data_IF_467392577432
#
_entry.id   IF_467392577432
#
_cell.length_a   1.000
_cell.length_b   1.000
_cell.length_c   1.000
_cell.angle_alpha   90.00
_cell.angle_beta   90.00
_cell.angle_gamma   90.00
#
_symmetry.space_group_name_H-M   'P 1'
#
loop_
_entity.id
_entity.type
_entity.pdbx_description
1 polymer ?
#
# COMPACT_ATOMS: atom_id res chain seq x y z
N UNK A 1 11.74 17.84 17.34
CA UNK A 1 12.55 18.37 16.30
C UNK A 1 13.28 17.32 15.74
N UNK A 2 12.58 16.87 14.40
CA UNK A 2 13.22 16.02 13.57
C UNK A 2 14.96 16.42 13.35
N UNK A 3 15.66 15.66 13.77
CA UNK A 3 17.38 15.89 13.79
C UNK A 3 17.06 15.26 12.50
N UNK A 4 17.20 16.53 11.17
CA UNK A 4 17.38 16.18 9.83
C UNK A 4 19.14 15.72 9.42
N UNK A 5 19.58 14.99 10.35
CA UNK A 5 21.18 14.72 9.60
C UNK A 5 21.34 13.57 8.80
N UNK A 6 20.68 13.72 7.35
CA UNK A 6 20.70 12.39 6.65
C UNK A 6 22.19 12.89 5.69
N UNK A 7 23.21 12.05 5.81
CA UNK A 7 24.57 12.19 4.63
C UNK A 7 23.89 12.51 3.50
N UNK A 8 23.33 11.11 2.94
CA UNK A 8 22.66 10.86 1.43
C UNK A 8 21.63 10.36 1.45
N UNK A 9 20.56 10.32 0.01
CA UNK A 9 19.45 9.80 -0.31
C UNK A 9 19.68 8.93 -1.55
N UNK A 10 19.86 7.37 -1.48
CA UNK A 10 20.06 6.85 -2.69
C UNK A 10 18.67 6.35 -3.54
N UNK A 11 18.84 6.09 -4.58
CA UNK A 11 17.76 6.06 -5.44
C UNK A 11 18.12 4.79 -6.47
N UNK A 12 17.45 3.85 -7.00
CA UNK A 12 17.67 2.74 -7.52
C UNK A 12 16.54 1.72 -8.11
N UNK A 13 16.73 0.88 -8.65
CA UNK A 13 15.79 -0.29 -9.03
C UNK A 13 14.84 -1.36 -7.80
N UNK A 14 13.90 -1.29 -7.80
CA UNK A 14 13.55 -1.91 -7.44
C UNK A 14 13.25 -4.07 -7.61
N UNK A 15 13.83 -4.91 -7.00
CA UNK A 15 13.45 -6.13 -7.41
C UNK A 15 12.29 -6.69 -7.26
N UNK A 16 11.68 -7.51 -7.31
CA UNK A 16 10.38 -8.10 -7.14
C UNK A 16 10.17 -8.64 -5.59
N UNK A 17 11.26 -9.06 -5.69
CA UNK A 17 11.05 -9.23 -4.27
C UNK A 17 11.05 -8.08 -3.24
N UNK A 18 11.67 -7.07 -3.23
CA UNK A 18 11.63 -5.69 -2.59
C UNK A 18 10.39 -5.49 -2.50
N UNK A 19 9.39 -5.10 -3.54
CA UNK A 19 8.15 -4.81 -4.07
C UNK A 19 7.47 -5.56 -3.28
N UNK A 20 7.19 -6.99 -3.31
CA UNK A 20 6.36 -7.88 -2.48
C UNK A 20 6.57 -7.17 -0.44
N UNK A 21 8.16 -7.34 -0.47
CA UNK A 21 8.41 -7.12 1.18
C UNK A 21 7.64 -5.95 1.36
N UNK A 22 7.65 -4.33 0.85
CA UNK A 22 6.75 -3.33 0.82
C UNK A 22 5.46 -3.38 0.66
N UNK A 23 4.31 -4.08 -0.11
CA UNK A 23 3.27 -5.02 -0.21
C UNK A 23 3.10 -5.17 1.13
N UNK A 24 1.71 -4.89 1.81
CA UNK A 24 1.11 -5.67 3.03
C UNK A 24 -0.29 -6.43 2.09
N UNK A 25 -0.51 -6.45 1.21
CA UNK A 25 -0.86 -7.73 0.88
C UNK A 25 -1.71 -7.72 -1.08
N UNK A 26 -1.76 -8.32 -1.52
CA UNK A 26 -2.46 -8.37 -2.96
C UNK A 26 -4.00 -8.12 -3.14
N UNK A 27 -4.20 -7.22 -3.91
CA UNK A 27 -5.10 -6.50 -4.43
C UNK A 27 -5.65 -7.17 -5.70
N UNK A 28 -6.94 -8.40 -5.76
CA UNK A 28 -7.23 -9.22 -6.74
C UNK A 28 -8.21 -8.23 -7.50
N UNK A 29 -8.95 -7.42 -7.26
CA UNK A 29 -10.18 -7.00 -7.83
C UNK A 29 -9.93 -5.38 -7.89
N UNK A 30 -11.34 -5.02 -8.98
CA UNK A 30 -10.64 -3.55 -9.76
C UNK A 30 -11.62 -2.73 -8.97
N UNK A 31 -12.83 -3.48 -8.24
CA UNK A 31 -13.68 -2.51 -7.35
C UNK A 31 -12.98 -1.61 -6.15
N UNK A 32 -14.04 -0.54 -5.73
CA UNK A 32 -13.52 0.18 -4.82
C UNK A 32 -14.01 0.48 -3.89
N UNK A 33 -15.15 1.33 -3.48
CA UNK A 33 -16.30 1.27 -2.56
C UNK A 33 -17.56 1.14 -3.14
N UNK A 34 -18.10 0.53 -2.34
CA UNK A 34 -19.54 -0.03 -2.32
C UNK A 34 -19.84 1.51 -2.42
N UNK A 35 -20.90 1.92 -3.29
CA UNK A 35 -21.68 3.23 -3.53
C UNK A 35 -22.84 3.56 -2.36
N UNK A 36 -23.22 2.56 -2.25
CA UNK A 36 -24.88 2.10 -0.79
C UNK A 36 -23.83 2.12 0.38
N UNK A 37 -23.21 1.23 0.98
CA UNK A 37 -22.52 1.24 1.96
C UNK A 37 -21.76 1.98 2.46
N UNK A 38 -20.89 2.97 1.40
CA UNK A 38 -19.52 3.58 1.91
C UNK A 38 -18.25 2.47 2.14
N UNK A 39 -18.55 1.19 2.49
CA UNK A 39 -17.58 0.46 2.73
C UNK A 39 -16.75 -0.30 1.60
N UNK A 40 -15.71 -0.69 1.49
CA UNK A 40 -14.68 -1.06 0.72
C UNK A 40 -14.87 -2.22 0.76
N UNK A 41 -14.63 -2.68 -0.81
CA UNK A 41 -14.76 -3.78 -1.57
C UNK A 41 -13.72 -4.71 -0.87
N UNK A 42 -13.84 -6.03 -0.46
CA UNK A 42 -12.98 -6.93 0.23
C UNK A 42 -12.12 -7.15 -1.03
N UNK A 43 -10.57 -7.50 -0.70
CA UNK A 43 -9.75 -7.64 -1.87
C UNK A 43 -9.70 -6.82 -2.94
N UNK A 44 -10.49 -5.89 -2.96
CA UNK A 44 -10.57 -4.38 -3.75
C UNK A 44 -9.27 -3.46 -3.23
N UNK A 45 -9.28 -2.53 -4.44
CA UNK A 45 -8.63 -1.14 -4.24
C UNK A 45 -8.39 -0.53 -2.81
N UNK A 46 -9.14 -0.47 -2.19
CA UNK A 46 -9.27 0.37 -0.87
C UNK A 46 -9.54 -0.92 0.18
N UNK A 47 -9.41 -2.31 0.01
CA UNK A 47 -9.85 -3.09 1.57
C UNK A 47 -8.94 -3.03 2.83
N UNK A 48 -9.43 -3.04 3.35
CA UNK A 48 -8.66 -2.64 5.08
C UNK A 48 -8.27 -3.68 5.56
N UNK A 49 -8.24 -5.22 4.96
CA UNK A 49 -7.16 -6.02 5.17
C UNK A 49 -5.82 -5.84 4.74
N UNK A 50 -5.98 -5.06 3.40
CA UNK A 50 -4.67 -4.61 3.11
C UNK A 50 -3.96 -3.47 3.18
N UNK A 51 -4.50 -2.32 3.52
CA UNK A 51 -4.64 -0.92 4.11
C UNK A 51 -4.73 -0.85 5.40
N UNK A 52 -5.33 -1.60 6.50
CA UNK A 52 -5.59 -1.26 7.57
C UNK A 52 -6.87 -0.31 7.82
N UNK A 53 -7.60 -0.08 9.01
CA UNK A 53 -8.98 0.52 9.03
C UNK A 53 -8.68 2.11 9.00
#
# INVERSE_FOLDING_TARGET
MDNNVFDSIKIGLASPDQIREWSYGEVKKPETINYRTLKPERDGLFCERIFGP
#
